data_IF_731182213448
#
_entry.id   IF_731182213448
#
_cell.length_a   1.000
_cell.length_b   1.000
_cell.length_c   1.000
_cell.angle_alpha   90.00
_cell.angle_beta   90.00
_cell.angle_gamma   90.00
#
_symmetry.space_group_name_H-M   'P 1'
#
loop_
_entity.id
_entity.type
_entity.pdbx_description
1 polymer ?
#
# COMPACT_ATOMS: atom_id res chain seq x y z
N UNK A 1 7.00 -4.19 11.16
CA UNK A 1 6.93 -5.97 11.52
C UNK A 1 7.69 -6.16 12.67
N UNK A 2 7.60 -6.79 13.31
CA UNK A 2 8.46 -7.90 14.32
C UNK A 2 9.85 -7.66 13.80
N UNK A 3 9.98 -8.62 12.74
CA UNK A 3 11.06 -8.64 12.00
C UNK A 3 12.11 -7.60 11.64
N UNK A 4 11.40 -6.34 11.08
CA UNK A 4 11.68 -5.43 10.88
C UNK A 4 12.34 -4.78 12.02
N UNK A 5 11.93 -4.21 13.23
CA UNK A 5 12.19 -3.79 14.09
C UNK A 5 13.67 -4.57 14.78
N UNK A 6 13.54 -5.91 15.05
CA UNK A 6 14.52 -6.96 15.54
C UNK A 6 15.68 -6.84 14.28
N UNK A 7 15.52 -6.85 13.39
CA UNK A 7 16.93 -6.27 12.00
C UNK A 7 17.30 -5.12 12.29
N UNK A 8 16.58 -4.03 12.47
CA UNK A 8 16.66 -2.74 12.85
C UNK A 8 17.54 -2.48 14.26
N UNK A 9 17.28 -3.25 15.37
CA UNK A 9 18.00 -3.14 16.76
C UNK A 9 19.14 -3.49 16.30
N UNK A 10 19.48 -4.70 15.71
CA UNK A 10 20.56 -5.89 15.41
C UNK A 10 21.66 -4.94 14.63
N UNK A 11 21.22 -4.26 13.85
CA UNK A 11 21.97 -3.38 13.03
C UNK A 11 22.20 -1.76 13.42
N UNK A 12 21.64 -1.58 14.71
CA UNK A 12 21.97 -0.65 15.39
C UNK A 12 23.13 -0.97 16.44
N UNK A 13 23.15 -2.19 16.55
CA UNK A 13 24.33 -2.39 17.63
C UNK A 13 23.65 -2.69 19.07
N UNK A 14 22.06 -2.94 19.12
CA UNK A 14 20.74 -2.33 20.63
C UNK A 14 21.01 -3.94 21.36
N UNK A 15 21.08 -4.79 19.94
CA UNK A 15 20.43 -6.43 20.39
C UNK A 15 22.04 -7.12 20.38
N UNK A 16 22.44 -8.37 20.29
CA UNK A 16 23.43 -8.96 20.26
C UNK A 16 23.31 -9.42 18.04
N UNK A 17 24.27 -9.14 17.75
CA UNK A 17 24.14 -9.55 16.10
C UNK A 17 24.36 -11.09 16.06
N UNK A 18 23.02 -11.70 15.74
CA UNK A 18 23.01 -13.05 14.86
C UNK A 18 23.20 -13.26 13.67
N UNK A 19 23.75 -13.48 12.90
CA UNK A 19 24.74 -13.64 11.39
C UNK A 19 23.00 -14.50 10.78
N UNK A 20 22.77 -15.14 11.32
CA UNK A 20 21.53 -16.22 10.56
C UNK A 20 20.57 -15.77 11.28
N UNK A 21 20.05 -15.36 12.46
CA UNK A 21 18.37 -14.76 12.50
C UNK A 21 18.43 -13.57 11.94
N UNK A 22 19.43 -12.57 11.23
CA UNK A 22 19.48 -11.17 10.95
C UNK A 22 19.21 -11.75 9.35
N UNK A 23 19.73 -12.77 8.67
CA UNK A 23 19.22 -13.20 6.88
C UNK A 23 18.13 -14.40 7.55
N UNK A 24 17.45 -14.67 8.77
CA UNK A 24 16.16 -15.25 8.65
C UNK A 24 14.72 -13.85 8.66
N UNK A 25 15.14 -13.03 9.25
CA UNK A 25 14.42 -11.82 9.48
C UNK A 25 14.42 -11.15 8.40
N UNK A 26 15.73 -11.24 7.40
CA UNK A 26 15.73 -10.44 6.01
C UNK A 26 14.63 -11.27 4.77
N UNK A 27 15.05 -12.90 4.71
CA UNK A 27 14.15 -14.09 4.56
C UNK A 27 12.76 -13.79 4.17
N UNK A 28 11.90 -13.45 5.74
CA UNK A 28 10.88 -13.50 5.97
C UNK A 28 10.01 -12.00 5.33
N UNK A 29 11.04 -10.70 5.72
CA UNK A 29 10.41 -9.44 5.39
C UNK A 29 10.35 -9.93 3.53
N UNK A 30 11.47 -10.00 3.43
CA UNK A 30 11.45 -10.58 1.83
C UNK A 30 10.27 -11.46 1.13
N UNK A 31 9.87 -12.32 1.92
CA UNK A 31 8.72 -13.06 1.78
C UNK A 31 7.02 -12.68 1.86
N UNK A 32 7.46 -11.42 2.75
CA UNK A 32 6.33 -10.97 3.25
C UNK A 32 5.49 -10.16 2.28
N UNK A 33 7.03 -8.84 1.75
CA UNK A 33 6.66 -8.54 0.34
C UNK A 33 6.12 -8.68 -0.57
N UNK A 34 6.95 -9.82 -1.17
CA UNK A 34 6.27 -11.19 -1.98
C UNK A 34 4.99 -11.07 -2.42
N UNK A 35 4.70 -11.92 -1.04
CA UNK A 35 3.27 -12.50 -0.87
C UNK A 35 2.09 -10.95 -0.70
N UNK A 36 1.95 -10.00 -0.11
CA UNK A 36 1.52 -8.50 -0.25
C UNK A 36 1.68 -8.24 -2.08
N UNK A 37 2.49 -8.60 -2.52
CA UNK A 37 2.49 -7.79 -4.09
C UNK A 37 1.52 -8.62 -4.86
N UNK A 38 2.10 -10.33 -4.93
CA UNK A 38 0.62 -11.18 -5.68
C UNK A 38 -0.34 -10.70 -5.43
N UNK A 39 -1.30 -10.36 -4.49
CA UNK A 39 -2.56 -10.13 -4.28
C UNK A 39 -2.65 -8.76 -5.16
N UNK A 40 -2.91 -8.65 -6.09
CA UNK A 40 -2.88 -7.59 -7.28
C UNK A 40 -4.49 -7.58 -7.76
N UNK A 41 -4.78 -6.69 -7.75
CA UNK A 41 -6.27 -6.40 -8.76
C UNK A 41 -5.43 -5.20 -9.88
N UNK A 42 -6.09 -5.21 -10.93
CA UNK A 42 -5.68 -4.57 -11.90
C UNK A 42 -7.00 -3.45 -11.68
N UNK A 43 -6.97 -2.07 -12.29
CA UNK A 43 -8.09 -1.11 -12.50
C UNK A 43 -8.05 -0.53 -13.49
N UNK A 44 -9.54 -0.14 -14.43
CA UNK A 44 -9.26 0.57 -15.87
C UNK A 44 -8.55 1.42 -16.21
N UNK A 45 -7.90 2.19 -15.17
CA UNK A 45 -6.95 3.57 -15.82
C UNK A 45 -5.27 2.93 -15.62
N UNK A 46 -5.39 1.61 -15.68
CA UNK A 46 -3.77 1.33 -16.02
C UNK A 46 -3.26 0.94 -14.77
N UNK A 47 -3.54 1.69 -13.19
CA UNK A 47 -3.61 1.62 -11.57
C UNK A 47 -3.63 0.22 -11.10
N UNK A 48 -3.65 -0.39 -9.79
CA UNK A 48 -4.51 -1.13 -9.46
C UNK A 48 -4.48 -1.16 -7.96
N UNK A 49 -4.44 -2.50 -7.09
CA UNK A 49 -4.57 -2.12 -5.69
C UNK A 49 -4.05 -3.56 -4.84
N UNK A 50 -3.79 -3.93 -4.39
CA UNK A 50 -3.54 -4.64 -3.39
C UNK A 50 -4.36 -5.28 -2.16
N UNK A 51 -5.08 -6.30 -2.62
CA UNK A 51 -6.41 -6.64 -1.73
C UNK A 51 -6.17 -7.64 -0.30
N UNK A 52 -7.03 -7.38 0.77
CA UNK A 52 -7.08 -8.32 1.69
C UNK A 52 -7.87 -9.39 1.77
N UNK A 53 -7.87 -9.77 2.89
CA UNK A 53 -8.92 -11.15 2.83
C UNK A 53 -10.74 -11.17 2.48
N UNK A 54 -10.62 -9.83 2.18
CA UNK A 54 -12.23 -9.29 1.40
C UNK A 54 -12.09 -9.33 0.52
N UNK A 55 -11.00 -9.84 -0.45
CA UNK A 55 -11.16 -10.60 -1.59
C UNK A 55 -11.10 -9.48 -2.68
N UNK A 56 -10.47 -10.03 -4.35
CA UNK A 56 -9.91 -8.93 -5.04
C UNK A 56 -11.32 -8.21 -5.46
N UNK A 57 -12.33 -7.98 -5.15
CA UNK A 57 -13.01 -6.87 -5.75
C UNK A 57 -12.93 -5.74 -5.46
N UNK A 58 -12.13 -5.87 -3.83
CA UNK A 58 -12.49 -4.67 -2.61
C UNK A 58 -10.80 -4.01 -2.32
N UNK A 59 -10.60 -3.08 -2.28
CA UNK A 59 -9.95 -1.82 -2.03
C UNK A 59 -10.18 -1.83 -0.83
N UNK A 60 -9.89 -1.66 0.04
CA UNK A 60 -9.73 -1.93 1.89
C UNK A 60 -8.67 -0.99 2.56
N UNK A 61 -9.42 -0.05 2.76
CA UNK A 61 -8.65 1.48 3.77
C UNK A 61 -7.50 1.16 4.58
N UNK A 62 -7.54 -0.12 5.05
CA UNK A 62 -6.68 -0.67 6.32
C UNK A 62 -4.95 -1.52 5.89
N UNK A 63 -5.36 -1.55 4.37
CA UNK A 63 -4.28 -1.87 3.26
C UNK A 63 -2.74 -1.43 3.16
N UNK A 64 -3.69 0.49 3.40
CA UNK A 64 -2.48 1.02 3.17
C UNK A 64 -1.52 1.45 3.74
N UNK A 65 -1.42 0.26 5.51
CA UNK A 65 -0.65 0.25 5.98
C UNK A 65 0.72 -0.93 6.23
N UNK A 66 -0.24 -1.87 5.52
CA UNK A 66 0.39 -3.27 5.27
C UNK A 66 1.65 -2.55 4.14
N UNK A 67 1.74 -1.43 3.52
CA UNK A 67 2.53 -1.46 2.56
C UNK A 67 3.85 -0.95 2.72
N UNK A 68 3.97 -1.14 3.64
CA UNK A 68 5.68 -1.22 4.81
C UNK A 68 6.41 -2.74 4.55
N UNK A 69 5.67 -3.29 4.23
CA UNK A 69 6.34 -5.09 3.93
C UNK A 69 6.93 -4.84 2.51
N UNK A 70 5.89 -3.98 1.47
CA UNK A 70 6.58 -4.17 0.06
C UNK A 70 8.16 -2.86 0.16
N UNK A 71 7.79 -1.89 1.03
CA UNK A 71 8.71 -0.86 0.88
C UNK A 71 10.22 -1.57 1.85
N UNK A 72 10.19 -2.27 2.63
CA UNK A 72 11.31 -3.15 3.57
C UNK A 72 11.73 -3.90 2.23
N UNK A 73 11.32 -4.87 1.79
CA UNK A 73 11.72 -5.63 0.39
C UNK A 73 11.75 -5.60 -0.37
N UNK A 74 11.55 -4.19 -0.97
CA UNK A 74 12.31 -3.28 -1.99
C UNK A 74 13.49 -2.95 -1.48
N UNK A 75 13.93 -2.40 -0.35
CA UNK A 75 14.99 -1.77 0.31
C UNK A 75 15.93 -3.16 0.06
N UNK A 76 15.56 -4.38 0.45
CA UNK A 76 16.23 -5.46 0.75
C UNK A 76 16.81 -6.12 -0.74
N UNK A 77 16.32 -5.37 -2.07
CA UNK A 77 16.71 -5.73 -3.15
C UNK A 77 16.11 -7.17 -4.06
N UNK A 78 14.58 -7.20 -3.26
CA UNK A 78 14.03 -8.32 -3.63
C UNK A 78 12.28 -7.89 -4.70
N UNK A 79 12.28 -8.78 -5.17
CA UNK A 79 11.15 -8.38 -6.40
C UNK A 79 10.15 -9.58 -6.48
N UNK A 80 9.44 -9.07 -6.76
CA UNK A 80 8.00 -10.56 -6.87
C UNK A 80 8.48 -10.89 -8.38
N UNK A 81 8.16 -12.79 -8.59
CA UNK A 81 8.88 -13.48 -9.77
C UNK A 81 7.21 -13.50 -10.38
N UNK A 82 6.64 -12.79 -11.66
CA UNK A 82 5.28 -12.88 -11.93
C UNK A 82 5.28 -14.30 -13.01
N UNK A 83 4.56 -14.60 -13.68
CA UNK A 83 4.18 -15.73 -14.80
C UNK A 83 5.37 -14.68 -16.12
N UNK A 84 5.53 -16.21 -16.63
CA UNK A 84 6.64 -15.81 -17.84
C UNK A 84 8.33 -15.23 -17.01
N UNK A 85 8.38 -15.28 -15.64
CA UNK A 85 9.95 -14.88 -14.81
C UNK A 85 9.76 -13.35 -15.49
N UNK A 86 8.33 -12.82 -15.14
CA UNK A 86 8.78 -11.23 -15.76
C UNK A 86 8.91 -10.51 -13.94
N UNK A 87 9.87 -9.91 -13.88
CA UNK A 87 9.89 -9.30 -12.31
C UNK A 87 8.77 -8.10 -12.57
N UNK A 88 8.37 -8.13 -10.92
CA UNK A 88 7.19 -7.64 -10.49
C UNK A 88 7.95 -6.74 -9.54
N UNK A 89 8.04 -4.80 -9.66
CA UNK A 89 8.88 -4.15 -8.89
C UNK A 89 8.16 -3.79 -7.88
N UNK A 90 8.11 -3.60 -6.46
CA UNK A 90 7.89 -4.08 -5.36
C UNK A 90 7.37 -2.43 -4.89
N UNK A 91 8.08 -1.31 -5.10
CA UNK A 91 7.56 0.24 -5.22
C UNK A 91 6.54 0.30 -6.27
N UNK A 92 6.38 -0.12 -7.64
CA UNK A 92 5.70 0.16 -8.28
C UNK A 92 4.18 -0.79 -7.94
N UNK A 93 4.23 -1.40 -6.99
CA UNK A 93 2.73 -1.91 -6.34
C UNK A 93 2.49 -1.23 -5.08
N UNK A 94 3.31 -0.70 -4.64
CA UNK A 94 3.52 0.67 -3.24
C UNK A 94 2.64 1.64 -3.89
N UNK A 95 3.26 2.06 -4.80
CA UNK A 95 3.12 3.45 -5.12
C UNK A 95 1.64 3.60 -6.10
N UNK A 96 1.04 2.28 -6.76
CA UNK A 96 -0.24 1.82 -7.41
C UNK A 96 -1.10 2.53 -6.56
N UNK A 97 -0.55 0.96 -5.54
CA UNK A 97 -1.80 0.50 -4.63
C UNK A 97 -2.33 2.10 -3.91
N UNK A 98 -1.00 3.28 -3.22
CA UNK A 98 -1.34 4.63 -2.85
C UNK A 98 -1.98 5.47 -3.44
N UNK A 99 -1.70 5.66 -4.77
CA UNK A 99 -2.77 6.55 -5.84
C UNK A 99 -3.97 5.99 -5.78
N UNK A 100 -4.19 4.49 -5.88
CA UNK A 100 -5.98 3.99 -6.11
C UNK A 100 -6.55 3.90 -4.87
N UNK A 101 -6.08 4.18 -3.58
CA UNK A 101 -6.66 4.28 -2.12
C UNK A 101 -6.59 5.89 -2.42
N UNK A 102 -5.49 6.97 -2.96
CA UNK A 102 -6.15 8.52 -2.83
C UNK A 102 -7.39 8.61 -3.79
N UNK A 103 -7.51 7.97 -4.61
CA UNK A 103 -8.44 8.01 -5.86
C UNK A 103 -9.72 7.84 -5.99
N UNK A 104 -9.64 6.47 -4.32
CA UNK A 104 -11.35 5.79 -4.51
C UNK A 104 -11.71 5.62 -3.27
N UNK A 105 -10.61 5.97 -2.26
CA UNK A 105 -11.34 5.40 -0.50
C UNK A 105 -11.01 7.42 -0.19
N UNK A 106 -9.96 8.09 -0.75
CA UNK A 106 -10.65 9.38 0.19
C UNK A 106 -11.30 10.74 -0.38
N UNK A 107 -11.84 11.17 0.19
CA UNK A 107 -12.79 12.13 -0.40
C UNK A 107 -11.94 13.55 0.30
N UNK A 108 -12.18 14.03 -1.22
CA UNK A 108 -11.61 15.89 -1.41
C UNK A 108 -12.75 17.20 -1.31
N UNK A 109 -13.86 16.61 -1.40
CA UNK A 109 -14.79 18.11 -1.36
C UNK A 109 -15.10 18.49 -2.92
N UNK A 110 -14.52 17.54 -3.83
CA UNK A 110 -14.75 17.97 -5.04
C UNK A 110 -15.93 17.96 -5.92
N UNK A 111 -16.88 17.04 -4.84
CA UNK A 111 -18.05 16.37 -5.89
C UNK A 111 -18.23 15.50 -6.75
N UNK A 112 -17.47 14.35 -6.09
CA UNK A 112 -17.15 13.28 -6.55
C UNK A 112 -18.88 12.33 -6.85
N UNK A 113 -19.55 12.84 -5.90
CA UNK A 113 -20.69 12.35 -5.38
C UNK A 113 -21.34 12.98 -4.07
N UNK A 114 -22.79 13.14 -3.42
CA UNK A 114 -23.41 13.73 -2.98
C UNK A 114 -23.06 13.65 -1.60
N UNK A 115 -22.25 12.82 -1.17
CA UNK A 115 -21.48 12.28 -0.23
C UNK A 115 -20.27 12.69 0.12
N UNK A 116 -19.49 13.14 -1.14
CA UNK A 116 -18.20 13.87 -1.32
C UNK A 116 -17.89 15.35 -0.01
N UNK A 117 -17.95 14.84 1.14
CA UNK A 117 -17.72 15.41 2.39
C UNK A 117 -15.84 15.67 2.38
N UNK A 118 -15.07 16.66 2.35
CA UNK A 118 -13.46 16.83 2.68
C UNK A 118 -13.04 16.10 3.75
N UNK A 119 -12.55 14.98 3.66
CA UNK A 119 -11.44 14.32 4.71
C UNK A 119 -12.28 13.06 5.12
N UNK A 120 -13.60 12.66 4.25
CA UNK A 120 -13.64 11.67 4.47
C UNK A 120 -13.48 10.57 4.00
N UNK A 121 -13.44 8.93 4.58
CA UNK A 121 -12.51 8.07 4.32
C UNK A 121 -13.65 6.72 4.12
N UNK A 122 -13.78 6.05 2.53
CA UNK A 122 -14.69 4.89 2.73
C UNK A 122 -14.11 3.96 3.33
N UNK A 123 -14.50 3.17 4.00
CA UNK A 123 -13.83 1.80 4.58
C UNK A 123 -13.05 0.82 3.44
N UNK A 124 -14.07 0.20 2.09
CA UNK A 124 -13.99 -0.10 1.30
C UNK A 124 -14.32 0.95 -0.20
N UNK A 125 -13.46 0.16 -0.93
CA UNK A 125 -14.53 0.60 -2.68
C UNK A 125 -14.33 -0.32 -3.50
N UNK A 126 -15.40 -0.77 -3.90
CA UNK A 126 -15.67 -2.15 -4.10
C UNK A 126 -15.45 -1.82 -6.00
N UNK A 127 -15.04 -2.59 -6.53
CA UNK A 127 -14.72 -2.61 -8.22
C UNK A 127 -14.99 -4.32 -8.65
N UNK A 128 -15.31 -3.55 -10.26
CA UNK A 128 -15.82 -4.80 -10.92
C UNK A 128 -14.42 -5.61 -11.18
N UNK A 129 -14.23 -7.05 -10.93
CA UNK A 129 -12.68 -7.31 -11.13
C UNK A 129 -12.58 -8.03 -12.82
N UNK A 130 -13.58 -7.97 -13.46
CA UNK A 130 -13.63 -8.05 -14.92
C UNK A 130 -13.33 -6.87 -15.82
N UNK A 131 -13.49 -5.65 -15.14
CA UNK A 131 -13.48 -4.83 -15.89
C UNK A 131 -12.81 -3.42 -15.16
N UNK A 132 -12.46 -3.94 -14.38
CA UNK A 132 -11.43 -2.34 -13.39
C UNK A 132 -12.08 -1.54 -13.12
N UNK A 133 -13.90 -1.43 -13.24
CA UNK A 133 -14.07 -0.14 -13.07
C UNK A 133 -14.65 -0.43 -11.50
N UNK A 134 -14.62 0.84 -10.85
CA UNK A 134 -15.26 1.15 -9.68
C UNK A 134 -16.79 1.66 -9.71
N UNK A 135 -17.33 0.99 -8.60
CA UNK A 135 -18.87 0.30 -8.35
C UNK A 135 -19.15 1.41 -7.28
N UNK A 136 -19.07 1.17 -6.03
CA UNK A 136 -19.56 1.94 -5.18
C UNK A 136 -18.74 1.92 -3.66
N UNK A 137 -18.68 2.62 -2.69
CA UNK A 137 -17.90 2.67 -1.60
C UNK A 137 -19.14 1.41 -0.81
N UNK A 138 -18.03 0.96 0.34
CA UNK A 138 -18.70 -0.39 1.19
C UNK A 138 -17.90 -0.14 2.39
N UNK A 139 -18.85 -1.12 3.09
CA UNK A 139 -18.25 -0.85 4.72
C UNK A 139 -18.67 -2.64 5.14
N UNK A 140 -17.99 -2.86 6.23
CA UNK A 140 -17.93 -4.38 6.76
C UNK A 140 -17.82 -3.99 8.34
N UNK A 141 -17.63 -2.80 8.50
CA UNK A 141 -17.06 -2.51 10.51
C UNK A 141 -18.03 -1.32 10.71
N UNK A 142 -18.18 -0.68 9.51
CA UNK A 142 -18.36 0.83 9.66
C UNK A 142 -20.12 1.12 9.67
N UNK A 143 -20.55 2.16 10.38
CA UNK A 143 -21.84 2.56 10.45
C UNK A 143 -22.97 2.43 9.09
N UNK A 144 -22.45 2.93 7.97
CA UNK A 144 -22.91 2.55 6.49
C UNK A 144 -21.33 3.00 5.96
N UNK A 145 -21.61 2.63 4.51
CA UNK A 145 -20.62 2.84 3.03
C UNK A 145 -20.73 4.28 2.95
N UNK A 146 -21.65 5.02 3.36
CA UNK A 146 -21.04 6.61 3.06
C UNK A 146 -20.95 7.72 4.38
N UNK A 147 -21.07 6.81 5.54
CA UNK A 147 -19.96 7.33 6.60
C UNK A 147 -18.16 7.17 7.01
N UNK A 148 -17.98 8.17 7.77
CA UNK A 148 -16.13 7.33 7.57
C UNK A 148 -15.92 6.41 8.74
N UNK A 149 -15.39 5.86 8.29
CA UNK A 149 -14.70 4.32 9.75
C UNK A 149 -13.65 5.28 9.71
N UNK A 150 -14.03 5.76 11.62
CA UNK A 150 -12.80 6.64 11.95
C UNK A 150 -11.21 5.79 12.43
N UNK A 151 -11.47 4.51 12.37
CA UNK A 151 -10.47 3.42 12.32
C UNK A 151 -9.61 3.63 10.90
N UNK A 152 -10.71 3.38 9.97
CA UNK A 152 -10.07 3.31 8.53
C UNK A 152 -9.17 4.77 8.53
N UNK A 153 -9.91 5.64 8.61
CA UNK A 153 -9.38 6.90 8.55
C UNK A 153 -7.57 7.36 8.88
N UNK A 154 -8.00 6.93 10.85
CA UNK A 154 -6.16 6.71 11.02
C UNK A 154 -5.39 5.72 10.23
N UNK A 155 -6.07 4.72 10.02
CA UNK A 155 -5.15 3.71 8.97
C UNK A 155 -4.38 4.10 8.04
N UNK A 156 -5.24 5.67 7.17
CA UNK A 156 -5.09 5.88 5.61
C UNK A 156 -3.79 6.96 6.50
N UNK A 157 -4.13 7.66 7.23
CA UNK A 157 -2.82 9.08 7.69
C UNK A 157 -1.96 7.80 8.11
N UNK A 158 -2.06 7.15 8.76
CA UNK A 158 -0.91 6.28 9.19
C UNK A 158 0.18 6.11 8.40
N UNK A 159 -0.79 4.82 7.65
CA UNK A 159 -0.29 4.39 6.30
C UNK A 159 0.59 5.26 5.39
N UNK A 160 0.03 6.40 5.09
CA UNK A 160 0.22 7.74 4.02
C UNK A 160 1.58 8.74 5.08
N UNK A 161 1.59 8.62 6.40
CA UNK A 161 2.73 8.82 7.03
C UNK A 161 3.87 8.21 6.78
N UNK A 162 3.72 6.85 6.79
CA UNK A 162 4.98 6.10 6.59
C UNK A 162 5.70 5.50 5.45
N UNK A 163 4.64 5.76 3.94
CA UNK A 163 5.11 6.17 3.02
C UNK A 163 5.80 7.28 2.40
N UNK A 164 5.38 8.29 3.09
CA UNK A 164 6.52 9.56 2.81
C UNK A 164 7.74 9.57 3.77
N UNK A 165 7.70 8.86 4.82
CA UNK A 165 9.17 8.49 5.52
C UNK A 165 10.06 7.55 4.59
N UNK A 166 9.45 7.00 3.76
CA UNK A 166 10.11 5.84 3.15
C UNK A 166 10.72 6.71 1.90
N UNK A 167 9.46 7.10 1.47
CA UNK A 167 9.81 7.90 -0.10
C UNK A 167 10.88 8.86 -0.08
N UNK A 168 10.86 9.56 1.40
CA UNK A 168 12.06 10.68 1.33
C UNK A 168 13.58 9.97 1.48
N UNK A 169 13.45 8.50 1.32
CA UNK A 169 15.09 7.75 1.81
C UNK A 169 15.24 7.50 0.07
N UNK A 170 14.48 7.34 -0.44
CA UNK A 170 14.74 6.95 -2.03
C UNK A 170 15.43 7.98 -3.16
N UNK A 171 16.16 7.71 -3.87
CA UNK A 171 16.94 8.07 -4.65
C UNK A 171 15.85 8.86 -5.80
N UNK A 172 15.48 10.15 -5.99
CA UNK A 172 14.55 11.00 -7.14
C UNK A 172 14.19 10.10 -8.20
N UNK A 173 15.41 9.44 -9.04
CA UNK A 173 15.79 8.24 -9.97
C UNK A 173 14.54 7.71 -10.44
N UNK A 174 14.57 7.14 -9.04
CA UNK A 174 13.49 5.93 -8.50
C UNK A 174 11.85 5.97 -9.01
N UNK A 175 11.67 7.40 -8.86
CA UNK A 175 10.41 8.31 -8.80
C UNK A 175 9.88 8.46 -10.07
N UNK A 176 10.97 8.56 -11.21
CA UNK A 176 10.52 9.59 -12.74
C UNK A 176 9.66 8.82 -12.83
N UNK A 177 9.93 7.72 -12.95
CA UNK A 177 8.41 6.74 -13.56
C UNK A 177 7.04 6.77 -13.30
N UNK A 178 7.00 7.52 -12.26
CA UNK A 178 5.61 7.75 -11.32
C UNK A 178 5.79 9.03 -11.90
N UNK A 179 6.22 10.36 -12.05
CA UNK A 179 6.35 11.75 -12.18
C UNK A 179 7.13 12.28 -11.29
N UNK A 180 7.99 11.86 -10.76
CA UNK A 180 8.83 12.45 -9.82
C UNK A 180 8.77 12.49 -8.62
N UNK A 181 9.33 12.68 -7.53
CA UNK A 181 9.35 13.13 -6.23
C UNK A 181 7.74 13.86 -5.69
N UNK A 182 7.98 15.05 -6.41
CA UNK A 182 7.04 16.08 -5.98
C UNK A 182 5.43 15.35 -6.21
N UNK A 183 5.17 14.87 -7.31
CA UNK A 183 4.14 13.95 -7.75
C UNK A 183 3.43 13.24 -7.03
N UNK A 184 4.83 12.01 -6.40
CA UNK A 184 4.24 11.10 -5.79
C UNK A 184 3.70 11.45 -4.45
N UNK A 185 4.79 12.57 -4.06
CA UNK A 185 4.44 12.68 -2.36
C UNK A 185 3.02 13.91 -2.02
N UNK A 186 2.70 14.79 -3.75
CA UNK A 186 1.20 15.59 -3.28
C UNK A 186 0.20 14.54 -3.49
N UNK A 187 0.28 13.23 -4.21
CA UNK A 187 -0.39 12.49 -4.29
C UNK A 187 -0.80 11.80 -2.94
N UNK A 188 -0.66 12.03 -2.12
CA UNK A 188 -0.39 10.76 -0.56
C UNK A 188 -0.56 11.96 0.36
#
# INVERSE_FOLDING_TARGET
STYGNLRRLMLEGRITKEDQELAFYELALKTSGAVQAARWTPIHDGDGYIFSFNGPHSLFSDTIRSLRSLAMSHMLGHRLMGENDKPICLLDRLIRHARATAQYNVYYGRGRDIYDVRGRVAHESIFNTNGGQYRCPSTQQGYCPFSTWTRGLAWIMLGYAEQLEFLATLDDELLVPYGGHDTVVQMM
#
